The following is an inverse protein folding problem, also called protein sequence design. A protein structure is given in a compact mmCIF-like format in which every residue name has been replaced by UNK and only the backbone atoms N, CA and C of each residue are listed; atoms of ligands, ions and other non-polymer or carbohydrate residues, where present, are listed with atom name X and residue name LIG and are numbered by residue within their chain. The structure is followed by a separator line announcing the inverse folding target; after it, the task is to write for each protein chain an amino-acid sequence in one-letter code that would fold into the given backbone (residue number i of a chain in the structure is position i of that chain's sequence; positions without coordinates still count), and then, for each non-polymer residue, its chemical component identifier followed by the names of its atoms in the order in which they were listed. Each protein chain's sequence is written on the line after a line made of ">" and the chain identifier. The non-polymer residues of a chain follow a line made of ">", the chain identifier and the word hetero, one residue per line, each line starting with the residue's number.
data_IF_091162602404
#
_entry.id   IF_091162602404
#
_cell.length_a   1.000
_cell.length_b   1.000
_cell.length_c   1.000
_cell.angle_alpha   90.00
_cell.angle_beta   90.00
_cell.angle_gamma   90.00
#
_symmetry.space_group_name_H-M   'P 1'
#
loop_
_entity.id
_entity.type
_entity.pdbx_description
1 polymer ?
#
# COMPACT_ATOMS: atom_id res chain seq x y z
N UNK A 1 -12.68 11.04 -12.31
CA UNK A 1 -11.26 12.07 -11.95
C UNK A 1 -10.56 11.15 -11.87
N UNK A 2 -9.29 11.14 -12.03
CA UNK A 2 -7.87 10.69 -11.60
C UNK A 2 -7.65 10.18 -10.23
N UNK A 3 -7.76 9.48 -10.07
CA UNK A 3 -7.34 9.23 -8.62
C UNK A 3 -5.63 8.19 -8.69
N UNK A 4 -4.35 9.58 -8.40
CA UNK A 4 -3.10 9.29 -7.96
C UNK A 4 -3.12 8.37 -6.59
N UNK A 5 -2.28 7.44 -6.60
CA UNK A 5 -1.80 6.86 -5.27
C UNK A 5 -0.73 6.57 -4.85
N UNK A 6 0.11 7.31 -3.98
CA UNK A 6 1.43 7.28 -4.06
C UNK A 6 1.83 6.10 -2.96
N UNK A 7 2.63 4.92 -2.89
CA UNK A 7 3.09 4.19 -2.33
C UNK A 7 4.49 3.97 -2.15
N UNK A 8 5.24 4.57 -0.62
CA UNK A 8 6.37 4.25 -0.59
C UNK A 8 6.70 2.83 0.54
N UNK A 9 7.14 1.53 0.39
CA UNK A 9 7.98 0.92 1.28
C UNK A 9 8.36 1.37 2.04
N UNK A 10 8.07 1.09 3.57
CA UNK A 10 8.60 1.22 4.95
C UNK A 10 9.52 0.51 5.35
N UNK A 11 9.11 -0.86 5.48
CA UNK A 11 9.47 -2.26 6.11
C UNK A 11 9.15 -3.46 5.31
N UNK A 12 9.64 -4.76 5.24
CA UNK A 12 9.56 -5.81 4.91
C UNK A 12 9.45 -6.54 6.13
N UNK A 13 8.71 -7.50 6.62
CA UNK A 13 9.30 -8.45 8.05
C UNK A 13 9.07 -9.77 7.52
N UNK A 14 9.02 -10.71 8.04
CA UNK A 14 8.70 -12.01 7.86
C UNK A 14 7.40 -12.04 7.77
N UNK A 15 6.20 -11.36 8.49
CA UNK A 15 5.09 -11.62 8.29
C UNK A 15 3.84 -10.94 7.48
N UNK A 16 4.46 -9.25 7.19
CA UNK A 16 4.17 -8.43 6.47
C UNK A 16 5.14 -7.42 5.79
N UNK A 17 4.50 -6.70 4.96
CA UNK A 17 5.14 -5.69 4.21
C UNK A 17 4.46 -4.42 4.35
N UNK A 18 5.01 -3.33 4.64
CA UNK A 18 4.62 -1.42 5.05
C UNK A 18 4.61 -0.71 4.19
N UNK A 19 3.95 -0.23 3.53
CA UNK A 19 3.60 1.44 2.98
C UNK A 19 3.20 2.48 3.52
N UNK A 20 4.01 3.73 3.18
CA UNK A 20 3.18 4.64 3.15
C UNK A 20 2.47 5.10 2.63
N UNK A 21 1.39 5.66 2.46
CA UNK A 21 0.55 6.24 1.30
C UNK A 21 0.04 7.27 1.51
N UNK A 22 -0.36 8.06 0.48
CA UNK A 22 -0.52 9.52 0.18
C UNK A 22 0.21 10.55 -0.48
N UNK A 23 -0.47 11.73 -1.22
CA UNK A 23 0.11 12.24 -2.02
C UNK A 23 1.12 13.41 -1.49
N UNK A 24 0.70 14.56 -0.04
CA UNK A 24 1.03 14.95 0.75
C UNK A 24 0.98 14.96 1.70
N UNK A 25 1.92 15.63 2.71
CA UNK A 25 1.79 15.74 4.03
C UNK A 25 0.57 16.52 4.52
N UNK A 26 -0.79 17.00 4.19
CA UNK A 26 -1.92 17.56 4.07
C UNK A 26 -2.95 16.16 3.81
N UNK A 27 -2.72 15.20 3.12
CA UNK A 27 -3.46 14.29 2.59
C UNK A 27 -4.17 13.26 3.78
N UNK A 28 -5.68 13.43 3.25
CA UNK A 28 -6.07 13.32 4.83
C UNK A 28 -6.26 11.72 4.49
N UNK A 29 -5.68 10.95 3.27
CA UNK A 29 -5.99 9.44 3.21
C UNK A 29 -4.33 9.20 3.43
N UNK A 30 -3.53 10.11 4.21
CA UNK A 30 -2.50 9.79 4.41
C UNK A 30 -2.56 8.89 5.62
N UNK A 31 -1.54 7.53 5.58
CA UNK A 31 -1.28 6.39 6.29
C UNK A 31 -0.37 5.72 5.82
N UNK A 32 -0.22 4.51 6.72
CA UNK A 32 0.89 3.21 6.91
C UNK A 32 -0.34 1.85 6.43
N UNK A 33 -0.22 1.18 5.13
CA UNK A 33 -0.83 0.26 4.80
C UNK A 33 -0.07 -0.65 5.16
N UNK A 34 -0.75 -2.01 5.64
CA UNK A 34 -0.09 -3.33 6.25
C UNK A 34 -0.69 -4.31 5.70
N UNK A 35 0.45 -5.20 4.98
CA UNK A 35 -0.23 -6.15 3.65
C UNK A 35 0.54 -7.31 4.39
N UNK A 36 -0.38 -8.37 5.09
CA UNK A 36 0.38 -9.53 5.30
C UNK A 36 0.54 -10.57 4.23
N UNK A 37 1.77 -11.04 4.26
CA UNK A 37 2.38 -12.20 3.50
C UNK A 37 1.54 -13.11 3.16
N UNK A 38 0.68 -13.76 3.65
CA UNK A 38 0.27 -14.91 3.89
C UNK A 38 -1.31 -14.61 3.25
N UNK A 39 -2.09 -13.30 3.59
CA UNK A 39 -3.45 -13.35 2.69
C UNK A 39 -3.31 -11.70 2.57
N UNK A 40 -2.92 -11.00 1.44
CA UNK A 40 -2.66 -9.78 0.80
C UNK A 40 -4.17 -9.42 1.07
N UNK A 41 -5.71 -10.21 0.87
CA UNK A 41 -6.56 -9.70 1.15
C UNK A 41 -7.42 -8.61 2.47
N UNK A 42 -6.52 -9.66 3.61
CA UNK A 42 -6.30 -9.01 4.75
C UNK A 42 -5.96 -7.67 5.31
N UNK A 43 -5.23 -6.98 4.64
CA UNK A 43 -4.49 -5.56 4.37
C UNK A 43 -5.30 -4.76 5.26
N UNK A 44 -4.75 -3.92 6.25
CA UNK A 44 -5.44 -2.96 6.85
C UNK A 44 -4.35 -1.60 6.74
N UNK A 45 -5.42 -0.35 7.82
CA UNK A 45 -3.94 0.75 7.72
C UNK A 45 -4.23 1.19 9.19
N UNK A 46 -2.69 1.23 9.51
CA UNK A 46 -2.69 1.36 10.83
C UNK A 46 -3.20 2.77 11.57
N UNK A 47 -3.95 2.29 12.62
CA UNK A 47 -4.39 3.68 13.29
C UNK A 47 -6.00 4.48 12.39
N UNK A 48 -6.52 2.94 11.79
CA UNK A 48 -7.64 3.27 10.86
C UNK A 48 -8.40 2.53 10.78
N UNK A 49 -9.92 2.36 11.17
CA UNK A 49 -10.65 1.54 10.66
C UNK A 49 -11.30 1.32 9.05
N UNK A 50 -11.09 2.50 8.71
CA UNK A 50 -11.25 2.98 7.42
C UNK A 50 -10.28 2.00 5.91
N UNK A 51 -10.71 1.79 5.00
CA UNK A 51 -9.81 1.38 4.02
C UNK A 51 -9.67 2.12 2.51
N UNK A 52 -9.10 3.47 2.45
CA UNK A 52 -8.90 4.79 1.44
C UNK A 52 -8.44 3.84 -0.28
N UNK A 53 -9.43 4.12 -0.67
CA UNK A 53 -9.20 3.63 -1.83
C UNK A 53 -7.66 3.72 -2.59
N UNK A 54 -6.91 5.39 -2.12
CA UNK A 54 -5.64 5.21 -2.52
C UNK A 54 -5.15 4.16 -1.98
N UNK A 55 -4.88 3.57 -0.64
CA UNK A 55 -4.21 2.30 -0.12
C UNK A 55 -4.67 1.04 -0.54
N UNK A 56 -6.24 1.24 -0.99
CA UNK A 56 -6.30 -0.23 -1.74
C UNK A 56 -5.74 -0.24 -3.03
N UNK A 57 -5.36 0.80 -4.14
CA UNK A 57 -4.26 0.54 -5.00
C UNK A 57 -2.93 0.47 -5.16
N UNK A 58 -2.38 1.04 -3.82
CA UNK A 58 -1.13 0.58 -3.07
C UNK A 58 -0.65 -0.97 -3.23
N UNK A 59 -2.14 -1.46 -2.39
CA UNK A 59 -1.73 -2.84 -2.36
C UNK A 59 -1.89 -3.58 -2.99
N UNK A 60 -2.69 -3.55 -4.08
CA UNK A 60 -3.52 -4.22 -5.45
C UNK A 60 -2.16 -3.92 -6.45
N UNK A 61 -1.31 -2.61 -6.58
CA UNK A 61 0.11 -2.48 -7.30
C UNK A 61 0.91 -3.53 -6.97
N UNK A 62 0.84 -3.35 -5.22
CA UNK A 62 2.57 -4.22 -4.64
C UNK A 62 2.45 -5.53 -4.71
N UNK A 63 1.17 -6.37 -4.72
CA UNK A 63 0.80 -7.59 -5.08
C UNK A 63 0.82 -7.98 -6.14
N UNK A 64 0.61 -7.21 -7.16
CA UNK A 64 0.40 -7.79 -8.70
C UNK A 64 2.02 -7.99 -8.72
N UNK A 65 3.05 -6.79 -8.85
CA UNK A 65 4.08 -6.83 -8.71
C UNK A 65 5.13 -8.09 -7.86
N UNK A 66 4.46 -7.74 -6.58
CA UNK A 66 5.05 -9.08 -6.11
C UNK A 66 5.00 -10.36 -6.41
N UNK A 67 3.73 -10.53 -7.07
CA UNK A 67 3.45 -11.83 -7.84
C UNK A 67 4.29 -12.44 -9.15
N UNK A 68 4.82 -10.88 -10.14
CA UNK A 68 5.39 -10.89 -11.13
C UNK A 68 6.74 -11.46 -10.72
N UNK A 69 7.44 -10.70 -9.83
CA UNK A 69 8.78 -10.59 -9.76
C UNK A 69 9.37 -11.61 -8.90
N UNK A 70 8.61 -11.61 -7.72
CA UNK A 70 8.90 -12.48 -6.30
C UNK A 70 9.52 -11.28 -4.89
N UNK A 71 9.03 -10.11 -5.78
CA UNK A 71 9.88 -8.83 -4.98
C UNK A 71 8.86 -7.89 -4.70
N UNK A 72 8.61 -7.29 -3.20
CA UNK A 72 7.32 -6.38 -2.86
C UNK A 72 8.37 -4.86 -3.93
N UNK A 73 7.66 -4.28 -4.19
CA UNK A 73 8.70 -2.66 -5.00
C UNK A 73 8.88 -1.77 -3.66
N UNK A 74 10.13 -0.87 -4.07
CA UNK A 74 9.99 -0.16 -3.19
C UNK A 74 8.64 1.31 -3.34
N UNK A 75 8.66 1.04 -4.22
CA UNK A 75 7.46 2.40 -5.03
C UNK A 75 6.67 1.61 -5.72
N UNK A 76 4.97 1.92 -5.20
CA UNK A 76 3.96 0.81 -5.25
C UNK A 76 2.79 2.28 -5.76
N UNK A 77 3.25 3.04 -6.42
CA UNK A 77 2.19 4.41 -6.92
C UNK A 77 1.53 3.98 -8.41
N UNK A 78 0.27 4.21 -8.19
CA UNK A 78 -0.98 4.24 -9.23
C UNK A 78 -1.47 5.25 -9.69
N UNK A 79 -1.24 6.42 -11.07
CA UNK A 79 -2.16 7.03 -11.94
C UNK A 79 -3.13 6.24 -12.41
N UNK A 80 -4.04 6.83 -12.34
CA UNK A 80 -5.60 6.06 -13.56
C UNK A 80 -6.20 7.01 -13.53
#
# INVERSE_FOLDING_TARGET
>A
MAIVAFGHRLSISTDAVRYEFGLTADDPDRGVVVIPLDDAEAWFVEDRADRPVSAKKVVGRAWLQHERTGEWPEWASVAS
#
